data_IF_844289489563
#
_entry.id   IF_844289489563
#
_cell.length_a   1.000
_cell.length_b   1.000
_cell.length_c   1.000
_cell.angle_alpha   90.00
_cell.angle_beta   90.00
_cell.angle_gamma   90.00
#
_symmetry.space_group_name_H-M   'P 1'
#
loop_
_entity.id
_entity.type
_entity.pdbx_description
1 polymer ?
#
# COMPACT_ATOMS: atom_id res chain seq x y z
N UNK A 1 2.92 9.44 4.97
CA UNK A 1 3.25 8.03 5.07
C UNK A 1 3.56 6.91 4.80
N UNK A 2 3.23 6.44 3.46
CA UNK A 2 4.01 5.19 2.68
C UNK A 2 5.00 6.18 1.98
N UNK A 3 3.98 7.14 1.18
CA UNK A 3 5.28 7.98 0.24
C UNK A 3 5.81 8.48 0.49
N UNK A 4 6.14 9.42 2.03
CA UNK A 4 7.04 9.88 2.90
C UNK A 4 8.19 9.03 3.29
N UNK A 5 7.78 7.78 3.32
CA UNK A 5 8.60 6.76 3.63
C UNK A 5 9.27 5.44 3.43
N UNK A 6 9.03 5.57 1.67
CA UNK A 6 9.02 4.91 1.09
C UNK A 6 9.61 5.43 -0.57
N UNK A 7 10.34 6.12 -0.90
CA UNK A 7 10.87 6.83 -1.89
C UNK A 7 10.18 6.31 -3.42
N UNK A 8 10.14 4.57 -3.74
CA UNK A 8 9.59 4.43 -5.01
C UNK A 8 8.29 4.91 -4.99
N UNK A 9 7.21 4.91 -3.79
CA UNK A 9 5.90 5.63 -4.30
C UNK A 9 5.92 6.26 -3.97
N UNK A 10 5.04 6.86 -5.57
CA UNK A 10 4.81 8.16 -5.93
C UNK A 10 3.58 8.26 -5.33
N UNK A 11 2.16 7.20 -5.41
CA UNK A 11 0.79 7.72 -4.90
C UNK A 11 0.69 6.42 -4.22
N UNK A 12 -0.52 6.89 -3.77
CA UNK A 12 -1.27 6.30 -3.13
C UNK A 12 -2.97 6.65 -3.01
N UNK A 13 -3.78 5.52 -3.64
CA UNK A 13 -5.24 5.77 -3.86
C UNK A 13 -6.17 4.06 -3.62
N UNK A 14 -7.46 4.58 -4.08
CA UNK A 14 -8.75 3.71 -3.62
C UNK A 14 -8.24 2.84 -2.33
N UNK A 15 -7.90 3.32 -1.23
CA UNK A 15 -7.60 2.52 -0.30
C UNK A 15 -9.57 3.08 0.46
N UNK A 16 -9.46 1.23 0.91
CA UNK A 16 -10.46 0.55 1.73
C UNK A 16 -10.06 -0.38 3.03
N UNK A 17 -10.17 0.01 3.96
CA UNK A 17 -10.12 -0.21 5.32
C UNK A 17 -11.09 -1.01 6.23
N UNK A 18 -10.88 -2.06 6.73
CA UNK A 18 -11.99 -3.03 7.42
C UNK A 18 -11.50 -3.46 8.72
N UNK A 19 -11.87 -3.12 9.86
CA UNK A 19 -11.73 -3.84 11.48
C UNK A 19 -12.70 -5.01 11.43
N UNK A 20 -11.80 -6.33 11.22
CA UNK A 20 -12.49 -7.65 11.80
C UNK A 20 -12.32 -7.66 13.10
N UNK A 21 -12.10 -7.10 14.48
CA UNK A 21 -11.62 -6.93 15.71
C UNK A 21 -11.16 -5.35 16.04
N UNK A 22 -11.96 -5.36 17.48
CA UNK A 22 -10.63 -4.32 17.78
C UNK A 22 -9.30 -4.04 17.99
N UNK A 23 -8.69 -5.72 17.48
CA UNK A 23 -7.23 -5.43 16.99
C UNK A 23 -6.74 -6.01 15.90
N UNK A 24 -7.82 -6.07 15.00
CA UNK A 24 -7.40 -6.34 13.64
C UNK A 24 -7.99 -5.83 12.39
N UNK A 25 -7.09 -4.78 11.90
CA UNK A 25 -7.33 -4.01 10.77
C UNK A 25 -7.05 -4.72 9.35
N UNK A 26 -7.89 -4.92 8.57
CA UNK A 26 -7.42 -5.08 6.69
C UNK A 26 -7.48 -4.14 5.55
N UNK A 27 -6.97 -4.07 4.90
CA UNK A 27 -6.64 -3.28 4.29
C UNK A 27 -7.01 -3.79 2.53
N UNK A 28 -7.05 -3.20 1.71
CA UNK A 28 -6.72 -3.08 0.19
C UNK A 28 -6.33 -1.20 -0.26
N UNK A 29 -5.45 -1.38 -0.95
CA UNK A 29 -4.75 -0.18 -1.71
C UNK A 29 -4.60 -0.21 -3.11
N UNK A 30 -4.16 1.13 -3.56
CA UNK A 30 -3.65 1.05 -5.30
C UNK A 30 -2.43 1.75 -4.48
N UNK A 31 -1.85 1.21 -4.91
CA UNK A 31 0.41 2.16 -5.06
C UNK A 31 0.59 2.46 -6.02
N UNK A 32 0.77 3.13 -6.50
CA UNK A 32 1.68 4.04 -7.99
C UNK A 32 2.40 3.76 -7.51
N UNK A 33 3.88 2.61 -8.15
CA UNK A 33 5.36 2.91 -7.69
C UNK A 33 6.31 3.14 -8.97
N UNK A 34 8.01 3.11 -8.54
CA UNK A 34 8.83 3.44 -9.59
C UNK A 34 8.53 2.39 -10.42
N UNK A 35 9.17 2.26 -11.97
CA UNK A 35 9.20 1.38 -12.82
C UNK A 35 10.42 0.37 -12.63
N UNK A 36 11.58 0.39 -12.02
CA UNK A 36 12.85 0.42 -11.71
C UNK A 36 12.73 -0.75 -10.10
N UNK A 37 11.56 -0.42 -9.89
CA UNK A 37 11.21 -1.07 -8.35
C UNK A 37 11.10 -2.46 -7.89
N UNK A 38 11.84 -3.11 -7.40
CA UNK A 38 11.97 -4.50 -7.11
C UNK A 38 10.17 -4.70 -6.18
N UNK A 39 9.32 -5.06 -6.82
CA UNK A 39 7.77 -5.22 -6.43
C UNK A 39 7.74 -6.09 -5.14
N UNK A 40 9.14 -7.45 -4.83
CA UNK A 40 8.40 -8.17 -3.73
C UNK A 40 8.99 -7.36 -2.60
N UNK A 41 10.22 -6.70 -3.13
CA UNK A 41 10.96 -5.93 -1.58
C UNK A 41 9.71 -4.84 -1.16
N UNK A 42 9.47 -4.56 -2.21
CA UNK A 42 8.45 -3.38 -1.79
C UNK A 42 7.28 -3.48 -0.84
N UNK A 43 6.68 -4.65 -1.37
CA UNK A 43 5.20 -5.59 -0.99
C UNK A 43 5.49 -5.28 0.49
N UNK A 44 6.90 -6.43 0.77
CA UNK A 44 7.12 -6.42 2.19
C UNK A 44 7.44 -5.08 3.05
N UNK A 45 7.87 -4.40 2.51
CA UNK A 45 8.47 -2.50 2.77
C UNK A 45 6.99 -2.48 3.44
N UNK A 46 6.07 -2.59 2.48
CA UNK A 46 5.11 -1.62 2.57
C UNK A 46 3.89 -2.02 3.55
N UNK A 47 3.53 -3.80 3.90
CA UNK A 47 3.32 -4.09 4.68
C UNK A 47 3.67 -4.20 5.99
N UNK A 48 5.00 -4.53 6.31
CA UNK A 48 5.55 -4.11 7.25
C UNK A 48 5.34 -2.47 8.12
N UNK A 49 5.48 -1.62 7.28
CA UNK A 49 4.91 0.03 7.41
C UNK A 49 3.10 -0.08 7.80
N UNK A 50 2.73 -0.92 7.04
CA UNK A 50 1.14 -0.58 7.80
C UNK A 50 0.88 -1.62 8.88
N UNK A 51 1.52 -2.38 9.40
CA UNK A 51 1.66 -3.14 10.23
C UNK A 51 1.95 -2.29 11.32
N UNK A 52 3.25 -1.83 11.49
CA UNK A 52 3.86 -0.62 12.58
C UNK A 52 3.06 0.33 13.30
N UNK A 53 2.63 0.71 12.03
CA UNK A 53 2.10 2.33 11.97
C UNK A 53 0.71 2.57 11.75
N UNK A 54 -0.29 0.94 11.57
CA UNK A 54 -1.98 1.44 11.48
C UNK A 54 -2.35 -0.09 12.24
N UNK A 55 -1.21 -1.01 12.83
CA UNK A 55 -1.78 -1.90 13.16
C UNK A 55 -2.47 -2.78 12.13
N UNK A 56 -2.27 -3.18 10.97
CA UNK A 56 -2.82 -3.61 10.10
C UNK A 56 -2.25 -5.17 9.77
N UNK A 57 -3.32 -6.33 10.18
CA UNK A 57 -2.62 -7.72 10.41
C UNK A 57 -2.68 -7.73 8.59
N UNK A 58 -3.75 -7.25 7.97
CA UNK A 58 -3.21 -7.82 6.18
C UNK A 58 -3.41 -7.09 5.33
N UNK A 59 -2.89 -6.46 4.47
CA UNK A 59 -3.31 -5.99 2.93
C UNK A 59 -2.67 -6.75 1.87
N UNK A 60 -3.82 -6.12 1.11
CA UNK A 60 -3.59 -5.99 -0.57
C UNK A 60 -3.15 -4.99 -1.17
N UNK A 61 -2.25 -5.34 -1.81
CA UNK A 61 -1.76 -3.56 -2.25
C UNK A 61 -1.51 -4.23 -4.11
N UNK A 62 -2.48 -3.82 -5.04
CA UNK A 62 -2.29 -3.39 -6.22
C UNK A 62 -1.03 -2.51 -6.77
N UNK A 63 0.01 -3.14 -7.37
CA UNK A 63 0.96 -1.65 -8.43
C UNK A 63 0.14 -1.66 -9.26
N UNK A 64 0.94 -0.07 -9.88
CA UNK A 64 0.97 0.60 -10.75
C UNK A 64 2.15 1.29 -11.04
N UNK A 65 2.30 1.12 -12.73
CA UNK A 65 3.77 1.89 -13.45
C UNK A 65 3.26 3.46 -13.74
N UNK A 66 2.42 3.14 -14.83
CA UNK A 66 1.78 4.41 -15.25
C UNK A 66 0.51 5.30 -14.31
N UNK A 67 0.39 6.26 -15.00
CA UNK A 67 -1.00 6.75 -14.24
C UNK A 67 -1.62 6.18 -14.12
N UNK A 68 -2.68 6.00 -13.03
CA UNK A 68 -4.10 5.25 -12.90
C UNK A 68 -5.14 5.34 -14.37
N UNK A 69 -4.70 4.20 -14.83
CA UNK A 69 -5.95 3.78 -16.16
C UNK A 69 -7.93 3.71 -15.49
N UNK A 70 -7.94 4.23 -14.61
CA UNK A 70 -9.50 4.29 -13.82
C UNK A 70 -9.85 5.25 -13.55
N UNK A 71 -9.24 6.43 -13.93
CA UNK A 71 -10.00 7.71 -13.38
C UNK A 71 -11.21 7.82 -14.05
N UNK A 72 -12.63 7.64 -13.57
CA UNK A 72 -13.69 7.81 -13.42
C UNK A 72 -13.94 8.46 -12.28
#
# INVERSE_FOLDING_TARGET
>A
HLTEAIPEVIDVHHIHAWSLSDSQTVMTLHAQISEQSDQSVLLERMKALLAQQFNVSHATIQFEFSGCPDRH
#
